data_IF_419308194844
#
_entry.id   IF_419308194844
#
_cell.length_a   1.000
_cell.length_b   1.000
_cell.length_c   1.000
_cell.angle_alpha   90.00
_cell.angle_beta   90.00
_cell.angle_gamma   90.00
#
_symmetry.space_group_name_H-M   'P 1'
#
loop_
_entity.id
_entity.type
_entity.pdbx_description
1 polymer ?
#
# COMPACT_ATOMS: atom_id res chain seq x y z
N UNK A 1 21.71 -12.87 12.67
CA UNK A 1 20.22 -11.31 12.25
C UNK A 1 19.10 -12.24 12.85
N UNK A 2 17.89 -11.65 13.25
CA UNK A 2 16.77 -12.11 13.68
C UNK A 2 15.60 -12.18 12.63
N UNK A 3 15.17 -13.02 12.11
CA UNK A 3 13.79 -13.07 11.04
C UNK A 3 12.72 -13.06 11.76
N UNK A 4 11.45 -12.27 11.62
CA UNK A 4 10.37 -12.47 11.63
C UNK A 4 9.21 -12.81 10.79
N UNK A 5 9.02 -14.28 10.72
CA UNK A 5 7.88 -14.44 9.65
C UNK A 5 6.83 -14.39 9.97
N UNK A 6 5.70 -13.35 8.84
CA UNK A 6 4.59 -12.78 9.80
C UNK A 6 3.40 -13.23 8.67
N UNK A 7 2.86 -14.41 9.14
CA UNK A 7 1.65 -14.79 8.23
C UNK A 7 0.24 -14.52 9.05
N UNK A 8 -0.29 -13.34 8.06
CA UNK A 8 -1.79 -13.07 8.63
C UNK A 8 -3.19 -14.22 8.03
N UNK A 9 -3.29 -14.62 8.97
CA UNK A 9 -4.44 -15.72 8.44
C UNK A 9 -5.69 -15.76 8.96
N UNK A 10 -7.13 -16.05 7.89
CA UNK A 10 -8.47 -16.10 8.14
C UNK A 10 -8.99 -16.87 7.61
N UNK A 11 -9.30 -18.37 8.10
CA UNK A 11 -9.56 -19.41 8.17
C UNK A 11 -9.11 -20.54 7.05
N UNK A 12 -7.59 -21.11 7.32
CA UNK A 12 -6.77 -21.24 6.68
C UNK A 12 -6.58 -22.95 7.27
N UNK A 13 -7.51 -23.63 8.01
CA UNK A 13 -6.93 -24.67 8.51
C UNK A 13 -6.81 -25.50 7.40
N UNK A 14 -6.53 -25.65 6.40
CA UNK A 14 -6.20 -26.66 5.52
C UNK A 14 -4.72 -26.39 4.97
N UNK A 15 -4.77 -25.38 4.93
CA UNK A 15 -3.15 -24.75 4.37
C UNK A 15 -2.10 -24.22 5.36
N UNK A 16 -2.34 -23.89 6.78
CA UNK A 16 -1.42 -22.67 7.38
C UNK A 16 -0.40 -24.21 7.65
N UNK A 17 -0.97 -25.18 8.02
CA UNK A 17 0.28 -26.21 8.50
C UNK A 17 1.17 -26.21 7.57
N UNK A 18 0.99 -26.37 6.34
CA UNK A 18 1.53 -26.74 5.18
C UNK A 18 2.85 -25.52 5.00
N UNK A 19 2.14 -24.59 4.80
CA UNK A 19 3.25 -23.15 5.00
C UNK A 19 4.13 -22.99 6.13
N UNK A 20 3.62 -23.55 6.93
CA UNK A 20 4.90 -23.31 8.43
C UNK A 20 5.63 -24.29 7.88
N UNK A 21 5.52 -25.70 7.62
CA UNK A 21 6.07 -26.87 7.77
C UNK A 21 7.58 -26.01 6.40
N UNK A 22 7.21 -25.65 5.41
CA UNK A 22 7.53 -25.36 4.07
C UNK A 22 8.40 -24.36 4.39
N UNK A 23 8.55 -23.67 5.07
CA UNK A 23 9.49 -22.58 5.67
C UNK A 23 11.11 -23.37 6.37
N UNK A 24 12.13 -22.59 5.85
CA UNK A 24 13.17 -23.18 5.44
C UNK A 24 13.96 -23.14 7.75
N UNK A 25 14.00 -24.06 8.08
CA UNK A 25 14.34 -23.54 9.49
C UNK A 25 15.89 -23.18 9.53
N UNK A 26 16.85 -23.07 8.53
CA UNK A 26 17.97 -21.99 8.71
C UNK A 26 18.48 -21.31 7.57
N UNK A 27 18.71 -20.48 7.72
CA UNK A 27 19.47 -19.24 6.44
C UNK A 27 20.16 -18.61 6.85
N UNK A 28 21.50 -18.60 5.66
CA UNK A 28 22.62 -18.06 5.89
C UNK A 28 22.42 -16.84 6.60
N UNK A 29 23.62 -15.93 7.89
CA UNK A 29 23.15 -14.73 8.24
C UNK A 29 22.18 -14.66 9.44
N UNK A 30 21.19 -15.56 9.57
CA UNK A 30 20.59 -15.77 10.26
C UNK A 30 19.93 -16.36 11.54
N UNK A 31 20.33 -15.88 12.93
CA UNK A 31 20.86 -16.59 13.98
C UNK A 31 19.23 -17.24 14.70
N UNK A 32 18.18 -16.45 14.62
CA UNK A 32 16.68 -17.22 15.02
C UNK A 32 15.78 -16.92 13.98
N UNK A 33 14.68 -17.64 13.66
CA UNK A 33 13.60 -17.52 12.79
C UNK A 33 12.59 -18.13 13.97
N UNK A 34 11.92 -16.59 13.57
CA UNK A 34 10.31 -16.85 14.54
C UNK A 34 9.33 -16.62 13.47
N UNK A 35 7.96 -17.20 13.78
CA UNK A 35 6.24 -17.48 13.07
C UNK A 35 5.90 -16.52 13.99
N UNK A 36 5.66 -15.85 13.53
CA UNK A 36 3.96 -14.84 14.20
C UNK A 36 3.06 -15.14 13.08
N UNK A 37 1.94 -15.92 13.78
CA UNK A 37 0.70 -16.01 13.15
C UNK A 37 -0.44 -14.59 13.25
N UNK A 38 -0.62 -14.55 13.02
CA UNK A 38 -2.00 -13.48 13.53
C UNK A 38 -3.19 -13.77 12.49
N UNK A 39 -3.78 -14.30 13.58
CA UNK A 39 -5.63 -14.66 12.73
C UNK A 39 -6.36 -13.84 13.51
N UNK A 40 -6.96 -13.31 12.06
CA UNK A 40 -8.21 -12.28 11.96
C UNK A 40 -9.50 -13.04 12.38
N UNK A 41 -9.71 -13.88 13.65
CA UNK A 41 -10.93 -13.77 14.24
C UNK A 41 -11.25 -15.12 13.13
N UNK A 42 -10.27 -16.10 12.91
CA UNK A 42 -10.88 -17.74 12.69
C UNK A 42 -12.16 -18.14 13.15
N UNK A 43 -13.08 -19.08 12.54
CA UNK A 43 -13.79 -19.69 13.22
C UNK A 43 -13.68 -21.62 13.05
N UNK A 44 -12.47 -21.74 12.37
CA UNK A 44 -12.15 -23.32 11.99
C UNK A 44 -10.69 -23.43 12.91
N UNK A 45 -9.68 -24.73 12.92
CA UNK A 45 -8.71 -24.80 13.60
C UNK A 45 -7.50 -23.94 13.12
N UNK A 46 -7.31 -22.92 12.30
CA UNK A 46 -6.09 -22.49 11.97
C UNK A 46 -5.39 -21.97 13.13
N UNK A 47 -5.65 -21.15 14.19
CA UNK A 47 -5.03 -20.36 15.11
C UNK A 47 -4.24 -22.02 15.93
N UNK A 48 -5.53 -23.05 16.09
CA UNK A 48 -5.01 -24.18 17.24
C UNK A 48 -3.59 -24.66 15.92
N UNK A 49 -3.67 -24.94 14.65
CA UNK A 49 -2.76 -25.81 13.85
C UNK A 49 -1.66 -25.22 13.71
N UNK A 50 -1.88 -23.74 13.80
CA UNK A 50 -0.23 -22.50 13.90
C UNK A 50 0.21 -22.66 14.86
N UNK A 51 -0.50 -23.07 16.27
CA UNK A 51 0.21 -23.35 17.96
C UNK A 51 0.99 -24.49 17.80
N UNK A 52 0.62 -25.57 16.84
CA UNK A 52 0.61 -26.75 17.10
C UNK A 52 2.20 -27.15 15.95
N UNK A 53 2.31 -26.29 14.96
CA UNK A 53 3.29 -26.15 14.18
C UNK A 53 4.83 -25.73 15.11
N UNK A 54 4.11 -24.60 16.28
CA UNK A 54 5.34 -24.09 16.59
C UNK A 54 5.26 -22.59 16.25
N UNK A 55 4.33 -22.14 15.88
CA UNK A 55 4.37 -20.19 15.52
C UNK A 55 3.57 -19.81 16.64
N UNK A 56 4.11 -18.58 16.99
CA UNK A 56 3.21 -17.65 17.80
C UNK A 56 2.60 -16.69 17.38
N UNK A 57 1.07 -17.27 17.79
CA UNK A 57 0.01 -16.99 17.32
C UNK A 57 -0.85 -15.58 17.86
N UNK A 58 -1.60 -14.79 17.46
CA UNK A 58 -2.05 -13.86 18.24
C UNK A 58 -3.35 -13.90 17.13
N UNK A 59 -4.58 -14.02 18.05
CA UNK A 59 -5.86 -14.26 17.41
C UNK A 59 -6.79 -13.11 17.58
N UNK A 60 -7.53 -12.57 16.85
CA UNK A 60 -8.81 -11.13 17.31
C UNK A 60 -9.60 -11.76 17.57
N UNK A 61 -10.47 -11.35 18.04
CA UNK A 61 -11.86 -12.19 18.71
C UNK A 61 -12.82 -11.33 17.37
N UNK A 62 -12.96 -10.36 16.17
CA UNK A 62 -13.62 -10.20 15.19
C UNK A 62 -12.54 -10.13 13.93
N UNK A 63 -12.95 -10.65 13.06
CA UNK A 63 -12.47 -10.22 11.75
C UNK A 63 -12.36 -8.77 11.41
N UNK A 64 -10.90 -8.34 11.22
CA UNK A 64 -10.09 -6.77 11.41
C UNK A 64 -10.34 -6.62 9.79
N UNK A 65 -9.50 -7.67 8.99
CA UNK A 65 -9.15 -7.42 7.85
C UNK A 65 -7.32 -7.43 7.91
N UNK A 66 -7.50 -7.62 6.34
CA UNK A 66 -5.53 -8.04 6.33
C UNK A 66 -4.60 -7.41 6.30
N UNK A 67 -5.36 -5.62 6.27
CA UNK A 67 -4.49 -4.90 7.04
C UNK A 67 -4.40 -4.83 8.09
N UNK A 68 -5.20 -4.49 9.08
CA UNK A 68 -4.98 -5.26 10.35
C UNK A 68 -4.31 -5.87 10.81
N UNK A 69 -4.29 -6.83 10.53
CA UNK A 69 -3.40 -8.16 10.58
C UNK A 69 -2.15 -7.69 10.45
N UNK A 70 -1.79 -7.33 9.51
CA UNK A 70 -0.34 -7.03 8.79
C UNK A 70 0.01 -5.73 9.76
N UNK A 71 -0.65 -4.57 10.05
CA UNK A 71 -0.14 -3.64 11.02
C UNK A 71 0.13 -3.97 12.71
N UNK A 72 -1.04 -5.54 13.12
CA UNK A 72 -0.57 -5.98 14.41
C UNK A 72 1.05 -6.48 14.24
N UNK A 73 1.24 -7.16 13.14
CA UNK A 73 2.33 -8.04 12.97
C UNK A 73 3.57 -7.18 13.02
N UNK A 74 3.62 -5.78 12.27
CA UNK A 74 4.44 -4.88 12.08
C UNK A 74 5.21 -4.03 13.38
N UNK A 75 4.14 -4.52 14.50
CA UNK A 75 4.30 -3.92 16.04
C UNK A 75 4.96 -4.90 16.90
N UNK A 76 4.58 -6.00 16.36
CA UNK A 76 5.19 -7.29 17.14
C UNK A 76 6.05 -7.56 16.65
N UNK A 77 6.45 -7.63 15.06
CA UNK A 77 8.44 -7.20 14.66
C UNK A 77 9.08 -6.29 15.42
N UNK A 78 8.52 -5.15 15.51
CA UNK A 78 9.24 -4.38 16.55
C UNK A 78 9.30 -4.27 17.77
N UNK A 79 8.60 -4.80 18.32
CA UNK A 79 8.48 -5.14 19.98
C UNK A 79 9.62 -6.60 19.59
N UNK A 80 9.45 -7.00 18.99
CA UNK A 80 10.61 -8.86 18.91
C UNK A 80 12.00 -8.27 18.68
N UNK A 81 12.42 -6.57 18.68
CA UNK A 81 13.25 -6.35 17.33
C UNK A 81 13.72 -7.04 16.62
N UNK A 82 13.04 -7.36 15.91
CA UNK A 82 13.17 -7.95 14.24
C UNK A 82 13.94 -7.22 13.28
N UNK A 83 15.20 -7.87 12.90
CA UNK A 83 16.09 -7.70 12.22
C UNK A 83 15.59 -7.47 10.79
N UNK A 84 14.50 -8.35 10.51
CA UNK A 84 14.32 -8.66 9.14
C UNK A 84 12.78 -9.05 8.80
N UNK A 85 11.68 -8.48 8.64
CA UNK A 85 10.43 -9.30 8.56
C UNK A 85 9.50 -9.78 7.37
N UNK A 86 9.43 -10.88 7.09
CA UNK A 86 8.64 -11.49 5.98
C UNK A 86 7.55 -11.51 6.12
N UNK A 87 6.53 -10.92 5.16
CA UNK A 87 4.92 -11.38 5.16
C UNK A 87 4.99 -12.40 4.16
N UNK A 88 4.20 -13.37 4.63
CA UNK A 88 3.56 -14.77 3.73
C UNK A 88 2.37 -14.72 3.95
N UNK A 89 1.87 -15.42 2.75
CA UNK A 89 0.33 -15.07 2.67
C UNK A 89 0.12 -16.93 3.06
N UNK A 90 -0.88 -17.21 4.21
CA UNK A 90 -1.63 -18.55 4.25
C UNK A 90 -2.05 -19.05 3.48
N UNK A 91 -2.71 -18.69 2.52
CA UNK A 91 -2.69 -20.20 1.05
C UNK A 91 -1.85 -20.74 1.18
N UNK A 92 -1.10 -21.10 1.24
CA UNK A 92 0.18 -21.78 0.25
C UNK A 92 0.59 -21.56 -1.27
N UNK A 93 0.07 -20.12 -1.94
CA UNK A 93 0.35 -19.60 -3.25
C UNK A 93 1.81 -19.70 -3.69
N UNK A 94 2.44 -18.91 -1.79
CA UNK A 94 3.70 -18.66 -2.79
C UNK A 94 4.55 -20.09 -2.05
N UNK A 95 5.54 -20.58 -2.36
CA UNK A 95 6.92 -21.34 -2.14
C UNK A 95 7.86 -20.21 -0.85
N UNK A 96 7.43 -21.00 0.29
CA UNK A 96 8.32 -20.78 1.25
C UNK A 96 9.41 -20.89 1.23
N UNK A 97 9.63 -21.85 0.76
CA UNK A 97 11.65 -22.34 0.24
C UNK A 97 12.14 -21.22 -0.61
N UNK A 98 12.00 -20.00 -0.86
CA UNK A 98 12.34 -18.89 -1.33
C UNK A 98 12.53 -17.76 -0.49
N UNK A 99 12.03 -18.22 0.98
CA UNK A 99 12.18 -16.91 2.02
C UNK A 99 13.81 -16.26 1.87
N UNK A 100 14.73 -17.65 1.64
CA UNK A 100 16.35 -17.03 1.61
C UNK A 100 16.65 -16.11 0.51
N UNK A 101 16.08 -16.35 -0.47
CA UNK A 101 16.16 -14.98 -1.96
C UNK A 101 15.95 -13.68 -1.63
N UNK A 102 14.50 -13.38 -0.73
CA UNK A 102 14.10 -12.66 -0.44
C UNK A 102 14.64 -11.53 0.66
N UNK A 103 15.31 -12.44 1.79
CA UNK A 103 16.22 -11.96 2.65
C UNK A 103 18.04 -11.59 2.39
N UNK A 104 18.16 -12.00 1.17
CA UNK A 104 19.69 -11.89 0.96
C UNK A 104 19.73 -10.38 0.82
N UNK A 105 19.51 -9.64 -0.30
CA UNK A 105 19.52 -8.50 -0.78
C UNK A 105 19.52 -7.84 0.66
N UNK A 106 18.33 -7.65 1.88
CA UNK A 106 18.18 -7.18 2.80
C UNK A 106 19.75 -7.03 3.28
N UNK A 107 20.09 -8.86 3.43
CA UNK A 107 21.14 -8.81 4.71
C UNK A 107 22.63 -8.21 4.02
N UNK A 108 22.42 -7.77 2.63
CA UNK A 108 23.79 -7.35 1.93
C UNK A 108 23.64 -5.95 1.83
N UNK A 109 22.65 -5.31 2.47
CA UNK A 109 22.23 -3.83 2.33
C UNK A 109 21.69 -2.94 1.29
N UNK A 110 21.12 -4.08 -0.23
CA UNK A 110 21.01 -3.57 -1.42
C UNK A 110 19.59 -3.01 -1.48
N UNK A 111 18.26 -3.69 -0.48
CA UNK A 111 17.52 -3.18 -0.20
C UNK A 111 17.18 -3.05 1.13
N UNK A 112 16.21 -1.71 1.34
CA UNK A 112 15.53 -1.98 2.53
C UNK A 112 13.98 -2.50 2.25
N UNK A 113 13.39 -2.98 1.42
CA UNK A 113 12.36 -4.12 1.31
C UNK A 113 12.78 -4.44 -0.21
N UNK A 114 11.98 -5.79 0.06
CA UNK A 114 11.94 -6.75 -1.34
C UNK A 114 10.69 -7.20 -1.45
N UNK A 115 10.21 -7.00 -2.87
CA UNK A 115 9.01 -7.65 -3.30
C UNK A 115 9.15 -8.98 -4.17
N UNK A 116 8.38 -9.90 -3.82
CA UNK A 116 8.31 -10.71 -5.16
C UNK A 116 7.23 -11.07 -6.33
N UNK A 117 8.06 -10.90 -7.42
CA UNK A 117 7.62 -10.42 -8.81
C UNK A 117 6.69 -11.87 -8.86
N UNK A 118 5.51 -12.09 -8.86
CA UNK A 118 4.88 -13.22 -9.41
C UNK A 118 5.20 -13.73 -11.21
N UNK A 119 5.09 -12.44 -11.53
CA UNK A 119 5.67 -12.85 -12.78
C UNK A 119 3.95 -13.03 -13.95
N UNK A 120 3.25 -12.42 -12.97
CA UNK A 120 1.88 -12.29 -13.25
C UNK A 120 1.50 -12.65 -15.09
N UNK A 121 2.14 -12.21 -15.93
CA UNK A 121 2.34 -12.39 -17.41
C UNK A 121 2.24 -13.68 -17.68
N UNK A 122 3.51 -14.35 -17.28
CA UNK A 122 3.38 -16.01 -17.42
C UNK A 122 2.89 -16.64 -16.55
N UNK A 123 1.84 -16.59 -16.06
CA UNK A 123 0.97 -17.27 -15.10
C UNK A 123 -0.58 -17.78 -16.08
N UNK A 124 -0.31 -18.82 -16.40
CA UNK A 124 -1.59 -19.48 -17.32
C UNK A 124 -2.80 -19.86 -16.37
N UNK A 125 -2.79 -20.10 -15.10
CA UNK A 125 -3.46 -20.31 -14.15
C UNK A 125 -3.93 -18.66 -13.81
N UNK A 126 -3.51 -17.79 -14.03
CA UNK A 126 -4.12 -16.37 -13.17
C UNK A 126 -5.65 -15.99 -14.99
N UNK A 127 -6.65 -15.39 -14.09
CA UNK A 127 -7.36 -14.94 -15.21
C UNK A 127 -7.21 -13.76 -15.88
N UNK A 128 -7.37 -13.66 -17.07
CA UNK A 128 -7.14 -12.36 -17.85
C UNK A 128 -7.15 -11.12 -17.04
N UNK A 129 -8.46 -10.60 -16.25
CA UNK A 129 -8.91 -10.29 -16.03
C UNK A 129 -7.92 -9.24 -14.65
N UNK A 130 -7.79 -10.35 -14.08
CA UNK A 130 -6.86 -10.05 -13.01
C UNK A 130 -5.71 -9.92 -12.98
N UNK A 131 -4.69 -10.48 -14.73
CA UNK A 131 -3.63 -9.86 -15.00
C UNK A 131 -3.39 -8.45 -15.53
N UNK A 132 -4.38 -8.22 -16.13
CA UNK A 132 -4.50 -7.15 -16.72
C UNK A 132 -5.04 -6.03 -15.88
N UNK A 133 -5.67 -6.08 -14.51
CA UNK A 133 -6.36 -5.52 -13.57
C UNK A 133 -4.80 -5.16 -12.45
N UNK A 134 -3.79 -6.58 -12.13
CA UNK A 134 -2.25 -5.98 -11.92
C UNK A 134 -1.74 -4.98 -12.40
N UNK A 135 -1.69 -5.47 -13.87
CA UNK A 135 -0.47 -4.24 -14.88
C UNK A 135 -1.18 -2.90 -14.26
N UNK A 136 -2.17 -2.46 -14.69
CA UNK A 136 -2.79 -0.91 -14.75
C UNK A 136 -2.41 -0.49 -13.32
N UNK A 137 -2.68 -1.33 -12.21
CA UNK A 137 -2.42 -0.68 -10.95
C UNK A 137 -1.00 -0.50 -10.62
N UNK A 138 0.19 -1.27 -11.58
CA UNK A 138 1.51 -1.63 -11.37
C UNK A 138 2.03 -0.47 -11.96
N UNK A 139 1.41 -0.41 -13.00
CA UNK A 139 2.16 0.87 -14.25
C UNK A 139 1.32 2.07 -13.57
N UNK A 140 0.46 2.34 -12.52
CA UNK A 140 -0.32 3.87 -12.52
C UNK A 140 0.46 4.46 -11.21
N UNK A 141 1.34 3.13 -10.54
CA UNK A 141 1.88 3.16 -9.06
C UNK A 141 3.76 3.44 -9.64
N UNK A 142 3.78 2.71 -10.64
CA UNK A 142 5.16 2.82 -11.45
C UNK A 142 5.20 4.57 -11.56
N UNK A 143 4.65 5.04 -11.87
CA UNK A 143 4.56 6.26 -13.16
C UNK A 143 3.78 7.43 -11.69
N UNK A 144 3.56 6.89 -10.38
CA UNK A 144 3.41 7.61 -9.47
C UNK A 144 4.93 8.00 -8.41
N UNK A 145 5.16 7.12 -8.27
CA UNK A 145 6.41 6.70 -7.51
C UNK A 145 7.95 6.98 -8.42
N UNK A 146 7.63 6.94 -9.59
CA UNK A 146 8.97 7.50 -11.00
C UNK A 146 9.60 5.81 -10.58
N UNK A 147 9.22 4.95 -10.38
CA UNK A 147 10.13 3.55 -10.55
C UNK A 147 9.19 2.29 -11.10
N UNK A 148 10.26 1.71 -11.63
CA UNK A 148 9.72 0.18 -12.18
C UNK A 148 8.93 -0.11 -11.00
N UNK A 149 7.83 -0.55 -10.87
CA UNK A 149 7.05 -2.04 -9.76
C UNK A 149 6.24 -2.69 -11.44
N UNK A 150 6.66 -3.74 -11.16
CA UNK A 150 5.80 -5.25 -11.89
C UNK A 150 4.59 -5.57 -11.44
N UNK A 151 4.71 -5.82 -9.84
CA UNK A 151 3.82 -6.66 -9.19
C UNK A 151 3.55 -6.01 -8.25
N UNK A 152 2.71 -4.82 -8.07
CA UNK A 152 2.75 -4.01 -6.64
C UNK A 152 1.47 -4.67 -5.64
N UNK A 153 0.89 -5.58 -6.29
CA UNK A 153 0.06 -6.40 -5.36
C UNK A 153 0.26 -7.99 -4.88
N UNK A 154 1.38 -8.33 -4.93
CA UNK A 154 2.02 -9.19 -4.28
C UNK A 154 1.81 -9.42 -2.89
N UNK A 155 1.82 -9.92 -2.04
CA UNK A 155 2.18 -10.57 -0.67
C UNK A 155 2.83 -10.87 0.07
N UNK A 156 3.88 -11.79 -0.97
CA UNK A 156 5.20 -11.73 -0.30
C UNK A 156 6.45 -10.86 -0.51
N UNK A 157 6.78 -10.14 0.66
CA UNK A 157 7.64 -9.15 1.09
C UNK A 157 8.53 -9.36 1.91
N UNK A 158 9.69 -8.80 1.98
CA UNK A 158 10.71 -8.59 3.42
C UNK A 158 10.55 -7.11 3.19
N UNK A 159 10.96 -6.83 5.06
CA UNK A 159 11.08 -5.32 4.97
C UNK A 159 12.57 -5.51 5.99
N UNK A 160 13.28 -5.05 5.60
CA UNK A 160 14.37 -4.57 7.29
C UNK A 160 13.36 -3.46 8.18
N UNK A 161 14.38 -3.44 9.64
CA UNK A 161 13.69 -2.67 10.82
C UNK A 161 14.05 -1.31 10.83
N UNK A 162 14.78 -0.79 9.88
CA UNK A 162 14.21 0.64 9.09
C UNK A 162 12.90 1.11 8.48
N UNK A 163 12.57 -0.28 7.55
CA UNK A 163 11.28 -0.06 6.99
C UNK A 163 10.20 -0.34 7.59
N UNK A 164 10.36 -1.20 8.50
CA UNK A 164 9.26 -1.58 9.74
C UNK A 164 9.00 -0.34 10.86
N UNK A 165 10.00 0.27 11.01
CA UNK A 165 10.04 1.28 12.11
C UNK A 165 9.37 2.57 11.18
N UNK A 166 9.57 3.02 10.03
CA UNK A 166 9.27 4.00 9.13
C UNK A 166 7.74 3.97 8.54
N UNK A 167 7.43 2.44 8.07
CA UNK A 167 5.93 2.26 7.16
C UNK A 167 5.42 2.03 8.47
N UNK A 168 3.59 3.02 8.04
CA UNK A 168 2.65 2.27 8.57
C UNK A 168 1.58 2.10 7.89
N UNK A 169 0.42 1.01 7.80
CA UNK A 169 -0.85 0.99 7.24
C UNK A 169 -1.80 1.46 8.34
N UNK A 170 -2.50 2.20 7.21
CA UNK A 170 -3.91 3.21 7.86
C UNK A 170 -4.65 3.01 6.63
N UNK A 171 -4.49 2.15 5.30
CA UNK A 171 -6.04 2.03 4.68
C UNK A 171 -6.20 0.60 4.61
N UNK A 172 -7.48 0.39 5.36
CA UNK A 172 -8.07 -1.24 5.67
C UNK A 172 -8.03 -2.48 4.31
N UNK A 173 -7.76 -1.83 3.03
CA UNK A 173 -7.32 -2.65 1.93
C UNK A 173 -6.34 -2.65 1.03
N UNK A 174 -5.53 -1.76 1.16
CA UNK A 174 -4.53 -2.10 -0.22
C UNK A 174 -2.92 -1.38 0.29
N UNK A 175 -2.80 -2.44 1.71
CA UNK A 175 -0.95 -2.02 2.51
C UNK A 175 -0.22 -2.47 1.31
N UNK A 176 -0.07 -2.85 0.03
CA UNK A 176 0.83 -3.03 -0.73
C UNK A 176 0.90 -2.45 -1.24
N UNK A 177 0.26 -1.60 -1.43
CA UNK A 177 0.45 -0.11 -2.63
C UNK A 177 0.99 0.89 -1.96
N UNK A 178 0.35 0.73 -0.54
CA UNK A 178 0.73 2.13 0.53
C UNK A 178 1.80 1.70 1.11
N UNK A 179 2.47 0.35 1.45
CA UNK A 179 3.99 0.52 1.58
C UNK A 179 4.90 0.82 0.15
N UNK A 180 5.05 0.69 -0.42
CA UNK A 180 5.26 1.01 -1.73
C UNK A 180 5.67 2.32 -1.59
N UNK A 181 4.43 3.07 -1.84
CA UNK A 181 4.34 4.42 -1.83
C UNK A 181 5.41 5.10 -0.86
N UNK A 182 4.95 4.49 0.22
CA UNK A 182 5.41 5.41 1.51
C UNK A 182 6.69 5.37 1.93
N UNK A 183 7.15 4.00 0.88
CA UNK A 183 8.77 3.21 1.16
C UNK A 183 9.57 4.30 0.16
N UNK A 184 9.09 4.78 -0.96
CA UNK A 184 9.33 5.76 -1.88
C UNK A 184 9.58 7.22 -1.12
N UNK A 185 8.59 7.68 -0.96
CA UNK A 185 8.49 9.13 -0.38
C UNK A 185 9.15 8.83 0.86
N UNK A 186 9.53 7.54 1.28
CA UNK A 186 10.70 8.05 2.59
C UNK A 186 11.96 7.63 2.42
N UNK A 187 12.03 7.70 1.08
CA UNK A 187 13.59 7.35 0.54
C UNK A 187 14.33 5.72 0.53
N UNK A 188 13.47 5.14 0.89
CA UNK A 188 13.70 3.20 1.04
C UNK A 188 14.04 2.57 -0.42
N UNK A 189 14.72 1.78 -0.54
CA UNK A 189 15.04 1.26 -1.87
C UNK A 189 14.65 -0.09 -1.77
N UNK A 190 13.34 -0.05 -2.61
CA UNK A 190 12.92 -0.84 -2.77
C UNK A 190 13.69 -1.89 -4.00
N UNK A 191 13.41 -3.24 -4.52
CA UNK A 191 14.28 -4.50 -4.97
C UNK A 191 12.95 -5.59 -5.26
N UNK A 192 12.76 -5.64 -6.89
CA UNK A 192 11.66 -6.75 -7.05
C UNK A 192 12.74 -8.15 -7.19
N UNK A 193 12.01 -9.51 -6.89
CA UNK A 193 12.69 -10.40 -7.35
C UNK A 193 11.71 -11.70 -8.01
N UNK A 194 12.34 -12.07 -8.86
CA UNK A 194 11.13 -13.31 -9.58
C UNK A 194 10.75 -14.15 -8.36
N UNK A 195 9.67 -14.63 -8.23
CA UNK A 195 9.20 -15.30 -6.89
C UNK A 195 7.92 -16.72 -7.51
N UNK A 196 8.15 -17.59 -7.42
CA UNK A 196 7.44 -18.87 -7.54
C UNK A 196 5.80 -18.48 -7.04
N UNK A 197 4.59 -18.82 -8.20
CA UNK A 197 3.15 -18.64 -7.51
C UNK A 197 2.08 -20.39 -7.59
N UNK A 198 1.96 -20.68 -7.11
CA UNK A 198 1.42 -21.70 -7.04
C UNK A 198 -0.12 -21.29 -7.72
N UNK A 199 -0.67 -22.36 -8.21
CA UNK A 199 -2.21 -22.23 -7.90
C UNK A 199 -3.05 -22.66 -7.10
N UNK A 200 -4.18 -22.09 -6.39
CA UNK A 200 -5.12 -22.25 -5.94
C UNK A 200 -6.16 -23.19 -5.88
N UNK A 201 -6.08 -23.89 -5.19
CA UNK A 201 -7.64 -25.19 -5.36
C UNK A 201 -8.71 -24.18 -5.73
N UNK A 202 -8.74 -23.63 -4.27
CA UNK A 202 -10.08 -22.59 -4.00
C UNK A 202 -10.20 -21.19 -4.67
N UNK A 203 -12.01 -21.04 -4.52
CA UNK A 203 -12.12 -19.74 -5.54
C UNK A 203 -11.78 -18.43 -4.52
N UNK A 204 -11.07 -17.44 -4.91
CA UNK A 204 -10.64 -16.17 -4.74
C UNK A 204 -11.80 -15.50 -3.57
N UNK A 205 -11.78 -15.26 -2.63
CA UNK A 205 -12.58 -14.65 -1.73
C UNK A 205 -12.54 -13.34 -2.31
N UNK A 206 -11.61 -12.69 -2.73
CA UNK A 206 -11.02 -11.13 -2.76
C UNK A 206 -12.01 -10.24 -3.87
N UNK A 207 -12.26 -11.03 -4.99
CA UNK A 207 -12.79 -10.64 -5.86
C UNK A 207 -13.66 -11.32 -6.73
N UNK A 208 -15.25 -10.49 -6.56
CA UNK A 208 -16.54 -10.82 -7.01
C UNK A 208 -16.84 -10.68 -8.54
N UNK A 209 -16.14 -9.36 -8.98
CA UNK A 209 -17.01 -8.79 -10.02
C UNK A 209 -15.97 -7.41 -10.72
N UNK A 210 -15.44 -7.55 -11.69
CA UNK A 210 -14.66 -6.54 -12.78
C UNK A 210 -14.79 -5.28 -12.11
N UNK A 211 -16.18 -5.07 -12.25
CA UNK A 211 -16.85 -3.08 -11.90
C UNK A 211 -16.45 -2.70 -10.44
N UNK A 212 -16.51 -3.46 -10.16
CA UNK A 212 -16.39 -3.41 -8.46
C UNK A 212 -14.63 -3.01 -7.93
N UNK A 213 -14.02 -4.04 -8.71
CA UNK A 213 -12.36 -4.04 -8.56
C UNK A 213 -11.86 -2.88 -9.32
N UNK A 214 -12.30 -2.54 -10.60
CA UNK A 214 -12.11 -1.21 -11.40
C UNK A 214 -12.37 -0.10 -10.54
N UNK A 215 -13.82 0.30 -10.17
CA UNK A 215 -14.50 1.30 -9.30
C UNK A 215 -13.26 1.43 -7.69
N UNK A 216 -13.09 0.05 -7.40
CA UNK A 216 -11.59 -0.08 -6.15
C UNK A 216 -10.28 0.82 -6.71
N UNK A 217 -9.68 0.12 -8.13
CA UNK A 217 -8.67 0.43 -8.11
C UNK A 217 -8.69 1.93 -8.41
N UNK A 218 -10.02 2.45 -8.98
CA UNK A 218 -9.31 4.22 -9.15
C UNK A 218 -9.68 4.49 -8.28
N UNK A 219 -10.56 4.27 -7.04
CA UNK A 219 -10.75 4.99 -5.79
C UNK A 219 -9.52 5.33 -5.21
N UNK A 220 -8.63 4.18 -5.20
CA UNK A 220 -7.49 3.73 -4.71
C UNK A 220 -6.73 5.08 -5.27
N UNK A 221 -5.89 4.73 -6.89
CA UNK A 221 -5.56 5.85 -7.46
C UNK A 221 -5.49 7.40 -7.21
N UNK A 222 -6.68 7.47 -7.27
CA UNK A 222 -7.42 9.02 -7.14
C UNK A 222 -7.17 8.96 -5.35
N UNK A 223 -6.95 8.77 -4.52
CA UNK A 223 -7.23 9.27 -2.66
C UNK A 223 -5.44 9.29 -2.66
N UNK A 224 -4.55 8.19 -3.50
CA UNK A 224 -3.03 8.52 -3.06
C UNK A 224 -2.89 9.27 -4.10
N UNK A 225 -3.34 9.90 -4.92
CA UNK A 225 -2.91 11.23 -5.53
C UNK A 225 -3.38 12.56 -4.94
N UNK A 226 -4.55 12.34 -4.11
CA UNK A 226 -5.02 13.32 -2.96
C UNK A 226 -4.09 13.44 -2.19
N UNK A 227 -3.50 12.35 -1.64
CA UNK A 227 -2.95 12.37 -0.39
C UNK A 227 -1.69 12.64 -0.15
N UNK A 228 -0.57 11.84 -1.49
CA UNK A 228 0.72 12.35 -1.80
C UNK A 228 0.61 13.48 -2.74
N UNK A 229 -0.22 14.06 -3.29
CA UNK A 229 0.41 15.13 -4.49
C UNK A 229 -0.70 16.13 -4.11
N UNK A 230 -1.79 15.78 -3.31
CA UNK A 230 -2.41 17.04 -2.88
C UNK A 230 -2.40 18.19 -4.04
N UNK A 231 -1.08 18.82 -2.96
CA UNK A 231 -0.92 20.13 -3.29
C UNK A 231 -0.39 20.24 -4.99
N UNK A 232 0.16 19.58 -5.17
CA UNK A 232 0.46 19.80 -6.94
C UNK A 232 -1.06 19.64 -7.40
N UNK A 233 -1.97 18.81 -7.45
CA UNK A 233 -3.51 18.66 -7.81
C UNK A 233 -4.15 19.49 -7.50
N UNK A 234 -4.31 20.51 -6.48
CA UNK A 234 -5.58 21.54 -6.19
C UNK A 234 -4.13 22.90 -6.97
N UNK A 235 -3.33 22.77 -6.78
CA UNK A 235 -2.18 24.30 -7.48
C UNK A 235 -2.63 23.84 -9.16
N UNK A 236 -2.31 22.70 -9.63
CA UNK A 236 -2.69 22.84 -11.19
C UNK A 236 -4.77 22.88 -11.33
N UNK A 237 -5.64 22.43 -10.54
CA UNK A 237 -6.92 22.44 -10.90
C UNK A 237 -7.65 23.78 -10.88
N UNK A 238 -6.76 24.75 -9.79
CA UNK A 238 -6.75 26.24 -9.16
C UNK A 238 -6.54 26.94 -10.63
N UNK A 239 -5.16 26.65 -11.18
CA UNK A 239 -4.89 27.58 -11.92
C UNK A 239 -5.53 26.85 -13.39
N UNK A 240 -5.71 25.90 -13.91
CA UNK A 240 -6.58 25.66 -14.81
C UNK A 240 -7.90 26.51 -15.12
N UNK A 241 -9.10 26.09 -13.72
CA UNK A 241 -10.17 27.15 -13.94
C UNK A 241 -10.17 28.47 -13.82
N UNK A 242 -8.93 29.33 -13.30
CA UNK A 242 -8.68 30.58 -13.22
C UNK A 242 -8.31 30.75 -14.69
N UNK A 243 -7.21 30.39 -15.51
CA UNK A 243 -7.42 30.48 -16.89
C UNK A 243 -8.69 30.48 -17.72
N UNK A 244 -9.36 29.46 -17.35
CA UNK A 244 -10.76 29.15 -18.09
C UNK A 244 -11.51 30.03 -17.81
N UNK A 245 -11.92 30.19 -16.41
CA UNK A 245 -12.77 31.36 -16.03
C UNK A 245 -12.46 33.20 -16.63
N UNK A 246 -11.32 33.41 -16.48
CA UNK A 246 -10.53 34.57 -16.66
C UNK A 246 -10.90 34.80 -18.05
N UNK A 247 -10.69 33.90 -18.82
CA UNK A 247 -10.42 33.82 -20.22
C UNK A 247 -12.05 34.27 -20.87
N UNK A 248 -12.88 33.44 -20.14
CA UNK A 248 -14.49 33.55 -20.12
C UNK A 248 -15.19 35.02 -19.78
N UNK A 249 -14.31 35.46 -18.57
CA UNK A 249 -14.73 36.77 -18.20
C UNK A 249 -13.96 37.74 -18.94
N UNK A 250 -13.24 37.73 -19.48
CA UNK A 250 -12.18 38.93 -20.52
C UNK A 250 -12.99 38.87 -22.15
N UNK A 251 -13.41 37.90 -22.32
CA UNK A 251 -14.88 38.06 -23.40
C UNK A 251 -16.01 38.66 -23.05
N UNK A 252 -16.17 38.15 -22.05
CA UNK A 252 -18.02 38.90 -22.06
C UNK A 252 -17.71 40.60 -21.25
N UNK A 253 -16.31 41.05 -21.21
CA UNK A 253 -16.17 42.17 -20.36
C UNK A 253 -16.06 43.21 -22.16
N UNK A 254 -15.34 42.04 -22.82
CA UNK A 254 -15.14 42.99 -24.04
C UNK A 254 -16.38 43.11 -25.05
N UNK A 255 -17.18 42.32 -24.71
CA UNK A 255 -18.53 42.18 -25.36
C UNK A 255 -19.33 43.71 -24.92
N UNK A 256 -19.96 43.44 -23.64
CA UNK A 256 -20.29 44.93 -22.58
C UNK A 256 -19.60 46.07 -22.89
N UNK A 257 -18.22 46.00 -22.74
CA UNK A 257 -17.38 47.81 -23.64
C UNK A 257 -17.56 47.85 -25.24
N UNK A 258 -18.58 46.68 -25.71
CA UNK A 258 -18.62 47.32 -27.12
C UNK A 258 -20.04 47.27 -27.69
N UNK A 259 -20.86 47.01 -26.45
CA UNK A 259 -22.28 46.98 -26.55
C UNK A 259 -23.26 47.40 -25.58
N UNK A 260 -22.85 47.66 -24.10
CA UNK A 260 -22.98 48.38 -23.54
C UNK A 260 -24.20 47.31 -22.37
N UNK A 261 -23.80 45.53 -23.16
CA UNK A 261 -24.93 45.00 -22.79
C UNK A 261 -24.35 43.42 -22.75
N UNK A 262 -24.45 42.87 -21.34
CA UNK A 262 -24.12 41.21 -21.41
C UNK A 262 -24.86 40.21 -22.03
N UNK A 263 -26.00 41.12 -22.60
CA UNK A 263 -26.66 39.53 -23.35
C UNK A 263 -26.39 39.35 -25.07
N UNK A 264 -26.27 38.44 -25.60
CA UNK A 264 -26.88 37.53 -25.01
C UNK A 264 -25.94 36.65 -24.29
N UNK A 265 -24.90 37.05 -23.66
CA UNK A 265 -23.80 36.30 -22.98
C UNK A 265 -23.74 35.99 -21.50
N UNK A 266 -24.72 36.61 -20.98
CA UNK A 266 -25.14 35.92 -19.69
C UNK A 266 -25.27 34.90 -19.19
N UNK A 267 -25.21 33.46 -19.93
CA UNK A 267 -25.06 32.32 -19.26
C UNK A 267 -23.37 32.06 -19.22
N UNK A 268 -22.47 32.61 -20.10
CA UNK A 268 -21.09 32.76 -19.94
C UNK A 268 -20.61 33.63 -18.95
N UNK A 269 -21.26 34.26 -18.72
CA UNK A 269 -20.82 35.44 -17.18
C UNK A 269 -21.18 34.67 -16.07
N UNK A 270 -22.08 33.97 -15.84
CA UNK A 270 -22.57 33.32 -14.81
C UNK A 270 -21.44 32.09 -14.74
N UNK A 271 -21.05 31.04 -15.76
CA UNK A 271 -19.88 30.00 -15.59
C UNK A 271 -19.09 30.58 -15.51
N UNK A 272 -18.57 31.61 -16.16
CA UNK A 272 -17.01 32.20 -15.76
C UNK A 272 -17.10 32.62 -14.25
N UNK A 273 -18.06 32.92 -13.45
CA UNK A 273 -18.01 33.72 -11.86
C UNK A 273 -17.60 31.93 -11.61
N UNK A 274 -18.74 31.20 -11.68
CA UNK A 274 -18.28 29.94 -11.38
C UNK A 274 -16.90 29.18 -11.32
N UNK A 275 -16.51 28.93 -12.75
CA UNK A 275 -14.91 29.01 -12.35
C UNK A 275 -14.40 29.53 -11.75
N UNK A 276 -14.10 30.98 -11.55
CA UNK A 276 -13.48 31.68 -10.58
C UNK A 276 -13.31 31.46 -9.36
N UNK A 277 -14.68 30.98 -8.93
CA UNK A 277 -15.58 30.55 -7.30
C UNK A 277 -14.72 29.38 -7.06
N UNK A 278 -14.64 28.40 -8.34
CA UNK A 278 -14.23 26.64 -7.93
C UNK A 278 -12.81 27.03 -7.81
N UNK A 279 -12.19 27.76 -8.34
CA UNK A 279 -10.85 28.20 -8.34
C UNK A 279 -10.18 28.38 -7.28
N UNK A 280 -11.00 29.90 -7.00
CA UNK A 280 -10.56 30.25 -5.55
C UNK A 280 -10.73 29.16 -4.09
N UNK A 281 -11.97 28.32 -4.17
CA UNK A 281 -11.65 27.05 -3.40
C UNK A 281 -10.55 26.16 -3.28
N UNK A 282 -10.24 25.76 -5.20
CA UNK A 282 -9.00 24.97 -4.87
C UNK A 282 -7.97 25.82 -4.33
N UNK A 283 -7.57 26.73 -4.54
CA UNK A 283 -6.42 27.49 -3.93
C UNK A 283 -6.57 27.29 -2.62
N UNK A 284 -7.99 27.49 -2.07
CA UNK A 284 -7.56 27.17 -0.37
C UNK A 284 -7.47 26.05 -0.12
N UNK A 285 -8.08 25.01 -0.89
CA UNK A 285 -7.52 23.47 -0.42
C UNK A 285 -5.81 22.57 -0.40
N UNK A 286 -5.05 23.70 -1.39
CA UNK A 286 -4.23 24.05 -1.60
C UNK A 286 -3.13 24.43 -0.35
N UNK A 287 -3.64 25.62 0.17
CA UNK A 287 -3.10 25.83 1.43
C UNK A 287 -3.33 24.74 2.70
N UNK A 288 -4.53 24.60 2.58
CA UNK A 288 -4.73 23.22 3.55
C UNK A 288 -4.37 22.02 3.84
N UNK A 289 -3.53 21.21 2.28
CA UNK A 289 -3.10 20.62 2.04
C UNK A 289 -1.68 20.50 2.32
N UNK A 290 -1.05 21.70 2.32
CA UNK A 290 0.30 22.35 2.61
C UNK A 290 0.15 22.03 4.09
N UNK A 291 -0.35 22.58 4.62
CA UNK A 291 -0.38 22.18 6.70
C UNK A 291 -0.11 20.70 6.58
N UNK A 292 -1.94 20.31 6.59
CA UNK A 292 -1.96 18.73 6.74
C UNK A 292 -0.54 17.67 6.17
N UNK A 293 -0.12 18.18 5.00
CA UNK A 293 1.36 16.95 5.13
C UNK A 293 2.12 17.66 5.91
N UNK A 294 2.40 18.85 6.78
CA UNK A 294 3.42 19.21 7.32
C UNK A 294 3.36 18.67 8.45
N UNK A 295 2.23 18.61 9.23
CA UNK A 295 1.82 17.77 10.14
C UNK A 295 1.83 16.26 10.21
N UNK A 296 1.23 15.70 9.19
CA UNK A 296 1.71 14.23 8.55
C UNK A 296 2.64 14.14 8.73
N UNK A 297 3.77 14.55 8.45
CA UNK A 297 5.21 14.30 8.72
C UNK A 297 5.81 14.35 10.04
N UNK A 298 5.80 15.63 10.82
CA UNK A 298 5.94 15.39 12.16
C UNK A 298 5.09 14.56 12.69
N UNK A 299 3.94 13.58 12.70
CA UNK A 299 3.39 12.73 13.26
C UNK A 299 4.05 11.72 13.29
N UNK A 300 4.78 11.64 11.75
CA UNK A 300 5.42 10.37 11.28
C UNK A 300 6.54 10.48 11.73
N UNK A 301 7.32 11.20 12.14
CA UNK A 301 8.62 11.14 12.58
C UNK A 301 8.32 11.17 13.95
N UNK A 302 7.64 11.41 14.86
CA UNK A 302 7.39 11.10 16.28
C UNK A 302 7.09 9.38 16.66
N UNK A 303 6.49 9.04 15.60
CA UNK A 303 6.17 7.72 15.51
C UNK A 303 7.18 6.76 15.14
N UNK A 304 8.01 6.87 14.72
CA UNK A 304 9.15 6.66 13.91
C UNK A 304 10.41 6.59 15.41
N UNK A 305 10.56 7.79 15.93
CA UNK A 305 11.34 7.86 16.90
C UNK A 305 11.11 6.92 18.04
N UNK A 306 9.37 7.35 18.43
CA UNK A 306 8.96 6.04 19.46
C UNK A 306 8.83 4.37 19.36
N UNK A 307 9.04 4.20 17.70
CA UNK A 307 9.05 2.89 17.73
C UNK A 307 10.38 2.28 17.81
N UNK A 308 11.52 3.14 17.21
CA UNK A 308 12.99 3.24 17.61
C UNK A 308 13.42 3.53 19.20
N UNK A 309 12.87 4.50 19.82
CA UNK A 309 12.89 4.79 21.23
C UNK A 309 12.30 3.23 21.95
N UNK A 310 11.50 2.45 21.89
CA UNK A 310 10.82 1.89 22.73
C UNK A 310 11.68 0.80 23.27
N UNK A 311 13.15 0.76 22.97
CA UNK A 311 14.54 -0.14 23.06
C UNK A 311 14.64 0.45 24.84
N UNK A 312 13.87 1.71 25.30
CA UNK A 312 14.45 2.73 26.48
C UNK A 312 14.10 2.17 27.77
N UNK A 313 12.56 1.61 27.36
CA UNK A 313 11.99 1.55 28.50
C UNK A 313 11.86 -0.25 29.53
N UNK A 314 12.10 -1.27 28.27
CA UNK A 314 12.39 -2.34 28.62
C UNK A 314 14.04 -2.56 29.51
N UNK A 315 14.20 -1.50 30.46
CA UNK A 315 15.85 -1.93 31.31
C UNK A 315 15.07 -1.45 32.69
#
# INVERSE_FOLDING_TARGET
MKLSILIPAYNEEDTIGQVIEEIPKSIASIDNIEIIVVDDGSSDKTAKIAREKGASVFSFSNNGGLAKAISFGFLKGIENKTDILVILDADNQYDSSEIPSLVEPIIKKKADIVIGDRQVNTLDHMPIQKRIGNQLVSKALSRLIGEKITDAQTGLRAFNNEALARLHIFSGYTYTQETLMQAKFKGLKILEIPVSFRKRDDESRLISNIFTYAARTTSLVASTIIFYKSFKFFSILSALLFFIGGGLSVFVLSHFYSTGNVTPYLPTALLSVLFLIIASISTFFTAISSILSRQSKLMEEILYTLRKNSDFEAK
#
